data_IF_865373165884
#
_entry.id   IF_865373165884
#
_cell.length_a   1.000
_cell.length_b   1.000
_cell.length_c   1.000
_cell.angle_alpha   90.00
_cell.angle_beta   90.00
_cell.angle_gamma   90.00
#
_symmetry.space_group_name_H-M   'P 1'
#
loop_
_entity.id
_entity.type
_entity.pdbx_description
1 polymer ?
#
# COMPACT_ATOMS: atom_id res chain seq x y z
N UNK A 1 -1.64 15.31 34.52
CA UNK A 1 -1.41 14.27 33.44
C UNK A 1 -1.08 14.51 31.96
N UNK A 2 -1.32 15.13 31.17
CA UNK A 2 -1.30 15.40 29.90
C UNK A 2 0.35 15.18 28.80
N UNK A 3 1.24 15.84 30.07
CA UNK A 3 2.55 15.89 29.37
C UNK A 3 3.22 14.25 28.81
N UNK A 4 3.17 13.55 30.00
CA UNK A 4 3.57 11.87 29.57
C UNK A 4 3.52 11.66 28.26
N UNK A 5 2.30 11.68 28.19
CA UNK A 5 1.26 10.91 26.80
C UNK A 5 1.96 11.68 25.42
N UNK A 6 2.21 13.22 25.62
CA UNK A 6 2.90 14.40 24.26
C UNK A 6 4.39 13.80 24.46
N UNK A 7 4.94 13.05 25.63
CA UNK A 7 6.48 13.06 25.08
C UNK A 7 6.55 11.60 24.82
N UNK A 8 5.95 10.95 25.40
CA UNK A 8 6.05 9.07 25.05
C UNK A 8 5.71 9.07 23.19
N UNK A 9 4.88 10.01 22.61
CA UNK A 9 4.18 10.12 21.43
C UNK A 9 5.53 10.81 20.75
N UNK A 10 6.02 11.68 21.03
CA UNK A 10 7.56 12.52 20.42
C UNK A 10 8.47 11.21 20.44
N UNK A 11 8.70 10.83 21.46
CA UNK A 11 9.61 9.68 21.30
C UNK A 11 9.53 8.27 20.42
N UNK A 12 8.24 8.21 20.37
CA UNK A 12 8.01 7.13 19.25
C UNK A 12 8.44 7.59 18.01
N UNK A 13 7.99 8.67 17.95
CA UNK A 13 8.19 9.42 16.59
C UNK A 13 9.84 9.38 16.07
N UNK A 14 10.38 9.59 17.22
CA UNK A 14 11.87 9.86 17.52
C UNK A 14 12.53 8.68 16.72
N UNK A 15 11.77 7.46 17.54
CA UNK A 15 12.79 6.15 17.30
C UNK A 15 11.88 5.48 16.23
N UNK A 16 10.95 6.05 15.51
CA UNK A 16 10.36 5.35 14.68
C UNK A 16 11.13 4.90 13.41
N UNK A 17 10.83 3.61 12.94
CA UNK A 17 11.55 3.34 11.70
C UNK A 17 10.79 3.21 10.57
N UNK A 18 10.83 3.72 9.19
CA UNK A 18 10.30 4.04 7.83
C UNK A 18 9.14 2.92 8.13
N UNK A 19 9.11 2.00 8.19
CA UNK A 19 8.33 0.88 8.13
C UNK A 19 7.11 1.23 9.63
N UNK A 20 7.29 1.82 10.57
CA UNK A 20 6.43 1.82 11.60
C UNK A 20 5.86 3.68 10.59
N UNK A 21 6.53 4.75 10.86
CA UNK A 21 6.14 5.53 10.09
C UNK A 21 4.36 5.57 8.81
N UNK A 22 5.05 4.53 8.03
CA UNK A 22 4.08 3.94 6.55
C UNK A 22 2.91 3.35 7.37
N UNK A 23 3.29 2.39 8.01
CA UNK A 23 1.96 1.71 8.79
C UNK A 23 0.85 3.00 9.49
N UNK A 24 1.72 3.92 10.26
CA UNK A 24 0.90 4.85 11.17
C UNK A 24 -0.20 6.01 9.43
N UNK A 25 0.62 6.25 8.56
CA UNK A 25 0.03 6.97 7.63
C UNK A 25 -0.96 6.41 6.52
N UNK A 26 -0.91 4.43 6.94
CA UNK A 26 -1.97 3.71 5.78
C UNK A 26 -2.86 3.39 7.35
N UNK A 27 -2.91 3.83 8.58
CA UNK A 27 -4.07 3.71 8.90
C UNK A 27 -4.87 4.65 9.96
N UNK A 28 -4.14 5.93 9.19
CA UNK A 28 -4.67 7.22 9.33
C UNK A 28 -5.36 7.45 7.84
N UNK A 29 -4.57 6.92 6.96
CA UNK A 29 -5.51 7.20 5.46
C UNK A 29 -7.06 6.24 5.49
N UNK A 30 -6.90 5.13 6.53
CA UNK A 30 -8.28 4.08 6.58
C UNK A 30 -9.22 4.57 7.74
N UNK A 31 -8.96 5.49 8.56
CA UNK A 31 -9.63 5.79 9.99
C UNK A 31 -10.88 5.48 9.65
N UNK A 32 -11.62 6.56 8.71
CA UNK A 32 -12.95 5.77 8.61
C UNK A 32 -13.17 4.98 7.51
N UNK A 33 -12.70 3.80 6.89
CA UNK A 33 -12.65 3.07 6.65
C UNK A 33 -12.01 1.49 7.09
N UNK A 34 -12.47 0.74 8.43
CA UNK A 34 -11.53 -0.37 9.02
C UNK A 34 -11.69 -1.21 8.39
N UNK A 35 -12.28 -1.82 7.26
CA UNK A 35 -12.63 -2.49 6.00
C UNK A 35 -11.84 -2.65 5.19
N UNK A 36 -11.08 -1.71 4.75
CA UNK A 36 -9.69 -0.87 3.80
C UNK A 36 -8.59 -1.63 5.01
N UNK A 37 -8.66 -1.08 6.09
CA UNK A 37 -7.53 -1.27 6.95
C UNK A 37 -7.26 -2.34 6.93
N UNK A 38 -8.47 -3.27 7.73
CA UNK A 38 -8.02 -4.77 7.40
C UNK A 38 -7.70 -5.78 6.04
N UNK A 39 -7.86 -5.22 5.17
CA UNK A 39 -7.78 -5.84 3.33
C UNK A 39 -5.98 -5.26 3.86
N UNK A 40 -6.16 -4.38 3.89
CA UNK A 40 -4.59 -3.63 3.66
C UNK A 40 -3.69 -5.02 4.94
N UNK A 41 -3.87 -5.12 5.79
CA UNK A 41 -3.37 -5.90 7.15
C UNK A 41 -2.74 -7.23 6.60
N UNK A 42 -4.19 -7.91 5.55
CA UNK A 42 -3.84 -9.16 5.72
C UNK A 42 -3.15 -9.48 4.25
N UNK A 43 -3.27 -8.14 3.26
CA UNK A 43 -2.74 -7.95 1.99
C UNK A 43 -0.98 -8.42 2.24
N UNK A 44 -0.57 -8.17 3.69
CA UNK A 44 0.88 -7.78 4.38
C UNK A 44 0.99 -9.13 4.72
N UNK A 45 0.32 -9.87 5.80
CA UNK A 45 -0.03 -11.12 6.61
C UNK A 45 0.64 -12.20 5.31
N UNK A 46 -0.25 -12.24 4.26
CA UNK A 46 -0.06 -13.25 3.20
C UNK A 46 1.24 -12.73 2.34
N UNK A 47 1.45 -11.96 2.07
CA UNK A 47 2.65 -11.83 1.45
C UNK A 47 4.10 -12.17 2.37
N UNK A 48 3.28 -11.86 3.57
CA UNK A 48 4.82 -12.28 4.28
C UNK A 48 4.55 -13.55 4.26
N UNK A 49 3.88 -14.68 4.11
CA UNK A 49 3.47 -15.70 4.48
C UNK A 49 3.69 -16.34 3.47
N UNK A 50 3.93 -15.99 2.11
CA UNK A 50 4.52 -16.48 0.51
C UNK A 50 3.57 -16.74 -0.60
N UNK A 51 2.24 -16.57 0.13
CA UNK A 51 0.86 -16.85 -0.07
C UNK A 51 0.74 -15.77 -1.42
N UNK A 52 1.17 -15.31 -1.43
CA UNK A 52 1.08 -13.77 -2.51
C UNK A 52 2.41 -13.92 -3.33
N UNK A 53 2.56 -13.37 -4.30
CA UNK A 53 3.65 -13.32 -5.21
C UNK A 53 3.17 -11.37 -5.04
N UNK A 54 4.78 -10.95 -5.48
CA UNK A 54 5.11 -9.70 -5.40
C UNK A 54 4.21 -8.71 -6.42
N UNK A 55 3.41 -9.61 -7.35
CA UNK A 55 2.45 -8.63 -8.54
C UNK A 55 1.38 -8.78 -7.78
N UNK A 56 0.98 -10.06 -7.30
CA UNK A 56 -0.34 -9.59 -6.88
C UNK A 56 -0.80 -8.52 -5.53
N UNK A 57 0.67 -8.72 -4.91
CA UNK A 57 0.92 -8.04 -4.01
C UNK A 57 0.88 -6.63 -3.71
N UNK A 58 1.57 -6.22 -5.04
CA UNK A 58 1.48 -4.54 -5.28
C UNK A 58 0.05 -4.80 -6.23
N UNK A 59 -0.40 -5.37 -7.21
CA UNK A 59 -1.84 -4.78 -7.14
C UNK A 59 -3.01 -4.36 -6.76
N UNK A 60 -3.24 -5.58 -5.52
CA UNK A 60 -3.94 -5.23 -4.31
C UNK A 60 -3.58 -4.19 -3.54
N UNK A 61 -2.31 -3.61 -3.26
CA UNK A 61 -2.29 -2.51 -2.40
C UNK A 61 -2.52 -0.89 -3.59
N UNK A 62 -2.44 -1.51 -4.72
CA UNK A 62 -2.11 -0.60 -5.70
C UNK A 62 -4.33 0.03 -5.89
N UNK A 63 -4.82 -1.19 -5.96
CA UNK A 63 -6.72 -0.83 -5.85
C UNK A 63 -6.58 -0.45 -4.46
N UNK A 64 -6.29 -0.80 -3.26
CA UNK A 64 -6.35 -0.22 -2.01
C UNK A 64 -6.29 1.58 -1.81
N UNK A 65 -4.82 1.30 -1.99
CA UNK A 65 -4.14 2.82 -2.21
C UNK A 65 -4.80 3.64 -3.33
N UNK A 66 -5.82 3.38 -4.56
CA UNK A 66 -5.49 4.00 -5.41
C UNK A 66 -6.08 5.71 -5.48
N UNK A 67 -6.36 5.96 -4.31
CA UNK A 67 -6.79 7.02 -3.93
C UNK A 67 -5.50 8.00 -3.51
N UNK A 68 -4.46 7.68 -2.97
CA UNK A 68 -3.35 8.00 -2.36
C UNK A 68 -2.10 7.49 -2.79
N UNK A 69 -1.65 7.99 -4.08
CA UNK A 69 -0.69 7.01 -5.13
C UNK A 69 0.56 7.66 -4.42
N UNK A 70 0.31 8.94 -3.45
CA UNK A 70 2.01 8.69 -3.06
C UNK A 70 2.20 7.86 -1.62
N UNK A 71 1.37 7.13 -1.19
CA UNK A 71 1.19 6.36 0.39
C UNK A 71 1.52 5.16 0.05
N UNK A 72 0.91 5.19 -1.71
CA UNK A 72 1.58 4.02 -2.17
C UNK A 72 2.85 3.61 -2.34
N UNK A 73 3.42 5.01 -3.11
CA UNK A 73 4.56 5.11 -3.51
C UNK A 73 5.76 4.61 -2.12
N UNK A 74 5.18 4.88 -1.42
CA UNK A 74 6.16 4.60 0.31
C UNK A 74 6.17 3.12 0.92
N UNK A 75 5.17 2.42 0.01
CA UNK A 75 5.99 0.92 -0.15
C UNK A 75 6.69 0.27 -0.78
N UNK A 76 6.80 0.52 -1.63
CA UNK A 76 8.02 0.71 -2.71
C UNK A 76 9.36 0.12 -2.23
N UNK A 77 10.09 0.57 -1.18
CA UNK A 77 11.13 0.59 -0.74
C UNK A 77 11.61 -0.13 0.43
N UNK A 78 10.62 -1.24 0.77
CA UNK A 78 10.14 -2.17 1.31
C UNK A 78 10.40 -3.33 0.48
N UNK A 79 10.23 -3.56 -0.94
CA UNK A 79 9.68 -4.86 -1.74
C UNK A 79 11.38 -4.87 -2.51
N UNK A 80 12.43 -4.53 -1.91
CA UNK A 80 13.87 -5.06 -2.14
C UNK A 80 13.79 -6.20 -2.49
N UNK A 81 14.22 -7.04 -3.38
CA UNK A 81 15.03 -7.00 -4.50
C UNK A 81 14.04 -6.00 -5.70
N UNK A 82 12.87 -6.03 -5.88
CA UNK A 82 11.74 -5.36 -6.75
C UNK A 82 12.20 -4.04 -7.03
N UNK A 83 11.89 -3.34 -7.77
CA UNK A 83 11.96 -1.67 -8.68
C UNK A 83 10.55 -1.67 -9.05
N UNK A 84 10.08 -0.55 -7.93
CA UNK A 84 8.30 -0.53 -8.94
C UNK A 84 9.25 1.06 -9.06
N UNK A 85 7.99 1.58 -10.12
CA UNK A 85 7.68 3.08 -10.90
C UNK A 85 6.07 2.93 -10.97
N UNK A 86 5.82 4.64 -11.08
CA UNK A 86 4.27 4.66 -10.78
C UNK A 86 4.20 5.86 -12.15
N UNK A 87 3.97 5.68 -13.42
CA UNK A 87 3.17 6.59 -13.72
C UNK A 87 1.69 7.02 -14.21
N UNK A 88 1.61 8.03 -13.65
CA UNK A 88 -0.06 8.84 -13.00
C UNK A 88 -0.62 9.53 -14.46
N UNK A 89 -1.66 9.49 -14.67
CA UNK A 89 -2.73 10.13 -15.27
C UNK A 89 -3.73 10.75 -15.06
N UNK A 90 -4.84 11.56 -15.19
CA UNK A 90 -5.53 11.99 -14.19
C UNK A 90 -7.05 10.60 -14.23
N UNK A 91 -7.19 9.50 -14.84
CA UNK A 91 -7.93 8.85 -14.38
C UNK A 91 -7.23 7.46 -14.41
N UNK A 92 -6.00 7.09 -14.67
CA UNK A 92 -5.56 5.90 -13.85
C UNK A 92 -4.10 5.89 -13.35
N UNK A 93 -3.63 5.17 -13.03
CA UNK A 93 -1.81 4.97 -12.76
C UNK A 93 -1.43 3.58 -13.38
N UNK A 94 -0.30 3.32 -13.91
CA UNK A 94 0.68 1.88 -13.96
C UNK A 94 1.52 1.90 -12.90
N UNK A 95 1.28 0.75 -12.30
CA UNK A 95 2.78 0.46 -11.66
C UNK A 95 3.22 -0.66 -12.31
N UNK A 96 5.01 -0.11 -12.90
CA UNK A 96 5.85 -1.16 -13.44
C UNK A 96 6.66 -1.74 -12.27
N UNK A 97 6.51 -2.82 -12.31
CA UNK A 97 7.47 -3.70 -11.30
C UNK A 97 8.30 -4.35 -12.00
N UNK A 98 9.69 -4.27 -11.89
CA UNK A 98 10.97 -4.59 -12.56
C UNK A 98 12.11 -5.86 -11.27
N UNK A 99 12.64 -6.85 -11.77
CA UNK A 99 13.84 -7.25 -11.09
C UNK A 99 14.57 -8.07 -11.83
N UNK A 100 15.79 -7.85 -11.73
CA UNK A 100 16.92 -8.54 -12.92
C UNK A 100 16.36 -10.27 -12.92
N UNK A 101 15.76 -10.21 -12.33
CA UNK A 101 15.95 -12.40 -12.86
C UNK A 101 14.11 -12.03 -13.57
N UNK A 102 13.29 -10.91 -13.35
CA UNK A 102 12.26 -11.26 -14.12
C UNK A 102 13.02 -10.98 -15.88
N UNK A 103 12.25 -11.58 -16.64
CA UNK A 103 12.52 -11.66 -18.08
C UNK A 103 11.81 -10.32 -18.85
N UNK A 104 10.23 -9.97 -18.17
CA UNK A 104 9.75 -8.89 -18.64
C UNK A 104 9.34 -8.47 -17.51
N UNK A 105 9.41 -7.00 -17.10
CA UNK A 105 8.35 -6.26 -16.22
C UNK A 105 7.48 -6.28 -16.58
N UNK A 106 6.48 -6.09 -15.22
CA UNK A 106 5.08 -6.04 -15.23
C UNK A 106 4.78 -4.94 -15.24
N UNK A 107 3.51 -4.37 -15.93
CA UNK A 107 2.75 -3.03 -15.71
C UNK A 107 1.54 -3.76 -15.26
N UNK A 108 1.24 -2.96 -14.42
CA UNK A 108 -0.38 -3.13 -13.48
C UNK A 108 -1.24 -1.63 -13.73
N UNK A 109 -2.09 -1.03 -14.85
CA UNK A 109 -3.03 -0.18 -14.58
C UNK A 109 -4.05 -0.39 -13.80
N UNK A 110 -4.27 0.71 -12.87
CA UNK A 110 -5.52 0.93 -12.05
C UNK A 110 -6.05 2.12 -11.94
N UNK A 111 -7.30 1.74 -12.43
CA UNK A 111 -8.58 2.80 -12.76
C UNK A 111 -8.05 3.85 -11.35
N UNK A 112 -8.57 5.51 -11.16
CA UNK A 112 -8.95 5.64 -10.65
C UNK A 112 -10.53 6.02 -10.12
N UNK A 113 -10.70 5.36 -8.77
CA UNK A 113 -11.99 5.30 -8.06
C UNK A 113 -12.63 6.57 -7.34
N UNK A 114 -13.69 7.33 -7.45
CA UNK A 114 -14.35 7.85 -6.70
C UNK A 114 -14.89 6.99 -4.99
N UNK A 115 -15.39 5.46 -5.38
CA UNK A 115 -15.63 4.77 -4.12
C UNK A 115 -14.59 4.56 -3.11
N UNK A 116 -15.29 4.46 -1.96
CA UNK A 116 -14.43 4.09 -0.60
C UNK A 116 -13.36 2.33 -1.79
N UNK A 117 -12.56 2.64 -0.19
CA UNK A 117 -11.20 1.60 -0.93
C UNK A 117 -11.80 -0.10 -0.93
N UNK A 118 -12.30 -0.49 0.59
CA UNK A 118 -12.90 -1.38 0.54
C UNK A 118 -13.90 -1.83 -0.38
N UNK A 119 -14.90 -0.69 -0.81
CA UNK A 119 -15.70 -1.45 -2.38
C UNK A 119 -15.13 -1.46 -3.32
N UNK A 120 -13.89 -0.70 -3.89
CA UNK A 120 -13.28 -0.99 -4.88
C UNK A 120 -12.16 -2.00 -5.00
N UNK A 121 -11.75 -2.56 -3.82
CA UNK A 121 -11.25 -3.55 -3.38
C UNK A 121 -11.79 -5.05 -4.08
N UNK A 122 -13.34 -4.43 -2.95
CA UNK A 122 -13.75 -5.92 -3.67
C UNK A 122 -14.35 -5.65 -4.98
N UNK A 123 -14.27 -5.11 -5.81
CA UNK A 123 -14.63 -4.96 -7.35
C UNK A 123 -13.68 -5.17 -8.03
N UNK A 124 -12.60 -5.18 -7.68
CA UNK A 124 -11.09 -5.67 -8.28
C UNK A 124 -10.81 -6.98 -8.27
N UNK A 125 -11.07 -7.65 -6.97
CA UNK A 125 -11.01 -9.20 -6.24
C UNK A 125 -12.04 -10.45 -7.04
N UNK A 126 -13.44 -9.15 -7.56
CA UNK A 126 -14.33 -9.89 -8.20
C UNK A 126 -14.24 -10.31 -9.36
N UNK A 127 -13.21 -9.24 -10.36
CA UNK A 127 -13.34 -8.91 -11.64
C UNK A 127 -11.84 -9.76 -12.10
N UNK A 128 -11.20 -10.27 -11.23
CA UNK A 128 -9.42 -10.90 -11.24
C UNK A 128 -10.19 -12.96 -10.63
#
# INVERSE_FOLDING_TARGET
MARKAGDAYRQMMLNATPASLFLSSVRLHFLDDQQAYTYFQDTQIRYSRKELDVVTFVHRNAVLLQRDVDLLKQLFPFLAPYACHVAQAPTHFTVTISHPQMATPVALTVRLSAEPASTAYYRAFLAS
#
